data_IF_645207417665
#
_entry.id   IF_645207417665
#
_cell.length_a   1.000
_cell.length_b   1.000
_cell.length_c   1.000
_cell.angle_alpha   90.00
_cell.angle_beta   90.00
_cell.angle_gamma   90.00
#
_symmetry.space_group_name_H-M   'P 1'
#
loop_
_entity.id
_entity.type
_entity.pdbx_description
1 polymer ?
#
# COMPACT_ATOMS: atom_id res chain seq x y z
N UNK A 1 -26.93 -58.09 0.57
CA UNK A 1 -26.25 -56.73 0.75
C UNK A 1 -27.32 -55.86 0.24
N UNK A 2 -27.81 -55.17 1.38
CA UNK A 2 -27.94 -53.21 0.58
C UNK A 2 -28.87 -52.77 2.13
N UNK A 3 -28.22 -52.15 2.65
CA UNK A 3 -28.36 -50.90 3.61
C UNK A 3 -27.86 -50.45 4.41
N UNK A 4 -26.66 -49.64 3.69
CA UNK A 4 -25.84 -48.88 4.83
C UNK A 4 -25.43 -47.29 4.05
N UNK A 5 -26.33 -47.11 3.30
CA UNK A 5 -25.96 -45.97 2.34
C UNK A 5 -26.63 -45.04 2.51
N UNK A 6 -28.21 -45.15 3.09
CA UNK A 6 -29.13 -44.08 3.51
C UNK A 6 -28.77 -43.41 4.37
N UNK A 7 -28.33 -43.83 5.66
CA UNK A 7 -27.69 -42.88 6.70
C UNK A 7 -27.13 -41.99 6.69
N UNK A 8 -25.79 -41.68 6.34
CA UNK A 8 -24.94 -40.93 5.91
C UNK A 8 -25.26 -40.50 5.23
N UNK A 9 -25.97 -39.87 4.23
CA UNK A 9 -26.65 -38.64 3.18
C UNK A 9 -27.63 -37.97 4.12
N UNK A 10 -28.11 -38.82 5.25
CA UNK A 10 -29.32 -37.85 5.95
C UNK A 10 -28.46 -36.88 7.01
N UNK A 11 -27.42 -37.51 7.41
CA UNK A 11 -26.54 -36.40 8.51
C UNK A 11 -25.91 -35.60 7.78
N UNK A 12 -25.51 -36.00 6.58
CA UNK A 12 -24.80 -34.47 5.76
C UNK A 12 -25.92 -33.42 5.26
N UNK A 13 -26.52 -33.94 4.72
CA UNK A 13 -28.33 -32.80 4.95
C UNK A 13 -28.10 -32.31 5.64
N UNK A 14 -28.34 -32.95 7.31
CA UNK A 14 -28.72 -31.87 8.32
C UNK A 14 -27.56 -30.66 9.01
N UNK A 15 -26.28 -31.11 8.89
CA UNK A 15 -25.28 -30.62 8.79
C UNK A 15 -25.02 -29.06 7.91
N UNK A 16 -25.56 -29.31 6.39
CA UNK A 16 -25.43 -28.35 5.56
C UNK A 16 -26.71 -27.39 5.78
N UNK A 17 -27.71 -27.93 6.37
CA UNK A 17 -29.03 -26.73 6.46
C UNK A 17 -28.50 -25.99 7.59
N UNK A 18 -28.02 -26.65 9.02
CA UNK A 18 -27.74 -25.51 10.22
C UNK A 18 -26.32 -24.99 9.83
N UNK A 19 -25.63 -25.38 8.80
CA UNK A 19 -24.28 -24.24 8.39
C UNK A 19 -25.16 -22.99 7.66
N UNK A 20 -26.32 -23.23 6.45
CA UNK A 20 -26.97 -21.88 6.13
C UNK A 20 -27.60 -21.36 7.05
N UNK A 21 -28.41 -22.44 7.82
CA UNK A 21 -29.33 -21.25 8.90
C UNK A 21 -28.36 -20.38 10.00
N UNK A 22 -27.21 -20.66 10.23
CA UNK A 22 -26.07 -19.81 11.20
C UNK A 22 -25.28 -18.86 10.43
N UNK A 23 -25.63 -18.59 9.16
CA UNK A 23 -25.10 -17.76 7.91
C UNK A 23 -26.09 -16.73 7.56
N UNK A 24 -27.31 -16.73 8.32
CA UNK A 24 -28.44 -15.85 8.40
C UNK A 24 -28.36 -15.43 9.95
N UNK A 25 -27.92 -15.52 11.01
CA UNK A 25 -27.56 -14.51 11.70
C UNK A 25 -27.00 -13.22 11.21
N UNK A 26 -27.74 -12.66 10.73
CA UNK A 26 -27.83 -11.14 10.37
C UNK A 26 -28.07 -10.65 11.58
N UNK A 27 -26.89 -10.33 12.39
CA UNK A 27 -26.37 -9.20 13.31
C UNK A 27 -27.16 -7.80 12.92
N UNK A 28 -28.25 -7.42 13.07
CA UNK A 28 -28.34 -6.06 12.86
C UNK A 28 -27.17 -4.78 13.28
N UNK A 29 -26.11 -5.37 12.67
CA UNK A 29 -25.22 -4.07 12.78
C UNK A 29 -26.02 -2.91 12.79
N UNK A 30 -27.03 -2.63 13.92
CA UNK A 30 -27.51 -1.03 13.93
C UNK A 30 -25.89 -0.14 14.43
N UNK A 31 -26.21 0.48 12.82
CA UNK A 31 -25.53 1.44 12.45
C UNK A 31 -26.04 2.56 13.69
N UNK A 32 -25.49 3.34 14.70
CA UNK A 32 -25.93 3.84 15.06
C UNK A 32 -26.29 4.96 14.18
N UNK A 33 -28.01 5.23 14.46
CA UNK A 33 -28.51 6.48 13.37
C UNK A 33 -27.95 7.92 14.08
N UNK A 34 -26.65 8.24 13.40
CA UNK A 34 -26.42 9.84 13.39
C UNK A 34 -27.40 10.98 13.09
N UNK A 35 -28.40 10.72 14.39
CA UNK A 35 -28.75 12.83 14.10
C UNK A 35 -27.40 13.39 14.41
N UNK A 36 -26.61 13.51 13.19
CA UNK A 36 -26.27 14.90 12.29
C UNK A 36 -25.43 14.63 11.32
N UNK A 37 -26.17 14.15 10.47
CA UNK A 37 -25.50 13.68 9.46
C UNK A 37 -25.82 15.28 8.64
N UNK A 38 -24.68 15.92 8.05
CA UNK A 38 -24.36 16.64 7.23
C UNK A 38 -23.36 17.62 7.85
N UNK A 39 -21.94 17.01 7.76
CA UNK A 39 -20.89 17.98 7.81
C UNK A 39 -19.74 17.12 7.33
N UNK A 40 -19.21 15.95 8.40
CA UNK A 40 -18.01 15.29 8.14
C UNK A 40 -18.18 14.16 7.13
N UNK A 41 -18.08 14.25 6.07
CA UNK A 41 -17.42 12.89 5.40
C UNK A 41 -16.27 12.63 5.68
N UNK A 42 -15.63 11.70 6.04
CA UNK A 42 -14.51 11.34 6.28
C UNK A 42 -13.35 11.40 5.04
N UNK A 43 -12.26 12.05 4.82
CA UNK A 43 -12.27 12.29 3.47
C UNK A 43 -12.28 13.39 2.53
N UNK A 44 -13.30 14.14 3.01
CA UNK A 44 -13.47 15.76 2.36
C UNK A 44 -12.46 16.65 3.15
N UNK A 45 -11.79 17.27 2.07
CA UNK A 45 -11.17 18.14 2.20
C UNK A 45 -11.76 19.52 2.97
N UNK A 46 -11.63 19.59 4.38
CA UNK A 46 -12.39 21.08 5.19
C UNK A 46 -11.37 21.96 4.55
N UNK A 47 -11.92 22.91 5.08
CA UNK A 47 -10.86 24.30 5.05
C UNK A 47 -10.20 23.88 5.83
N UNK A 48 -10.02 23.00 6.69
CA UNK A 48 -9.00 22.91 7.81
C UNK A 48 -7.67 21.33 7.62
N UNK A 49 -8.22 20.79 6.26
CA UNK A 49 -6.87 20.05 5.62
C UNK A 49 -7.70 18.54 5.61
N UNK A 50 -7.13 17.57 5.50
CA UNK A 50 -7.30 16.08 5.67
C UNK A 50 -8.04 16.19 7.23
N UNK A 51 -9.49 15.65 7.10
CA UNK A 51 -9.47 15.29 8.62
C UNK A 51 -9.84 14.23 8.88
N UNK A 52 -9.39 13.50 9.91
CA UNK A 52 -9.38 12.08 10.43
C UNK A 52 -8.93 11.81 12.18
N UNK A 53 -9.45 10.86 12.45
CA UNK A 53 -9.51 10.86 13.85
C UNK A 53 -8.03 10.60 14.81
N UNK A 54 -7.12 10.49 13.42
CA UNK A 54 -5.63 10.69 14.01
C UNK A 54 -5.63 12.03 13.76
N UNK A 55 -5.78 13.10 14.09
CA UNK A 55 -5.60 14.07 13.65
C UNK A 55 -6.04 15.12 12.12
N UNK A 56 -5.34 16.12 12.02
CA UNK A 56 -5.59 17.24 10.47
C UNK A 56 -4.44 16.94 10.51
N UNK A 57 -4.05 16.89 8.66
CA UNK A 57 -3.13 16.89 8.18
C UNK A 57 -3.16 18.07 7.08
N UNK A 58 -2.20 19.04 6.38
CA UNK A 58 -2.41 20.43 5.79
C UNK A 58 -2.05 19.54 4.58
N UNK A 59 -0.82 19.19 4.50
CA UNK A 59 0.19 18.67 3.42
C UNK A 59 0.70 17.44 4.25
N UNK A 60 0.31 16.27 4.07
CA UNK A 60 0.84 14.76 4.79
C UNK A 60 1.02 14.35 4.12
N UNK A 61 2.24 14.13 4.50
CA UNK A 61 4.05 13.27 4.16
C UNK A 61 3.10 12.09 4.60
N UNK A 62 2.59 11.95 5.73
CA UNK A 62 2.43 9.81 5.22
C UNK A 62 0.72 10.38 6.06
N UNK A 63 0.13 9.47 5.31
CA UNK A 63 -1.14 8.95 6.19
C UNK A 63 -1.79 7.73 5.95
N UNK A 64 -3.14 7.34 6.69
CA UNK A 64 -3.68 5.83 6.43
C UNK A 64 -4.62 6.09 5.90
N UNK A 65 -4.98 5.33 4.54
CA UNK A 65 -6.28 4.59 4.39
C UNK A 65 -6.77 3.19 4.39
N UNK A 66 -7.58 2.86 3.49
CA UNK A 66 -8.41 1.32 3.47
C UNK A 66 -7.12 0.39 3.00
N UNK A 67 -6.33 0.70 2.54
CA UNK A 67 -4.50 -0.62 2.26
C UNK A 67 -4.39 -0.56 3.20
N UNK A 68 -3.12 -1.64 3.22
CA UNK A 68 -2.04 -2.20 4.29
C UNK A 68 -1.09 -1.34 4.06
N UNK A 69 -0.62 -0.74 5.22
CA UNK A 69 0.74 0.07 5.15
C UNK A 69 0.45 1.82 5.10
N UNK A 70 1.04 2.66 4.15
CA UNK A 70 0.98 4.09 4.50
C UNK A 70 0.87 4.53 3.41
N UNK A 71 0.11 5.60 2.93
CA UNK A 71 0.02 6.57 2.14
C UNK A 71 1.30 7.67 1.89
N UNK A 72 2.39 7.41 1.28
CA UNK A 72 3.16 8.43 1.46
C UNK A 72 3.56 9.71 0.17
N UNK A 73 3.67 10.53 0.29
CA UNK A 73 3.86 11.97 -0.64
C UNK A 73 5.47 12.48 0.28
N UNK A 74 5.51 12.90 -1.27
CA UNK A 74 6.89 14.02 -0.74
C UNK A 74 6.71 15.50 -2.19
N UNK A 75 7.34 16.29 -1.49
CA UNK A 75 6.73 17.82 -2.45
C UNK A 75 8.41 18.22 -2.75
N UNK A 76 8.79 17.61 -4.10
CA UNK A 76 9.83 18.30 -4.70
C UNK A 76 10.03 19.83 -5.23
N UNK A 77 11.52 20.01 -4.86
CA UNK A 77 11.61 22.02 -5.43
C UNK A 77 11.22 22.45 -7.21
N UNK A 78 11.44 20.78 -7.66
CA UNK A 78 11.02 21.26 -8.97
C UNK A 78 9.22 21.50 -9.22
N UNK A 79 8.27 20.87 -7.93
CA UNK A 79 7.24 21.16 -8.09
C UNK A 79 6.55 19.55 -8.42
N UNK A 80 5.35 19.74 -8.88
CA UNK A 80 4.29 18.07 -8.55
C UNK A 80 4.68 17.55 -7.05
N UNK A 81 4.77 16.45 -7.12
CA UNK A 81 5.05 15.42 -5.90
C UNK A 81 4.94 14.22 -6.27
N UNK A 82 6.03 13.36 -5.61
CA UNK A 82 6.13 12.08 -5.45
C UNK A 82 4.84 11.34 -4.53
N UNK A 83 4.15 10.24 -4.91
CA UNK A 83 3.85 9.72 -4.24
C UNK A 83 4.16 7.98 -4.52
N UNK A 84 3.67 7.22 -3.22
CA UNK A 84 4.11 5.81 -2.98
C UNK A 84 3.10 5.41 -1.78
N UNK A 85 2.55 4.12 -1.90
CA UNK A 85 2.09 3.01 -1.09
C UNK A 85 3.19 2.39 -0.48
N UNK A 86 3.43 2.92 0.72
CA UNK A 86 4.51 2.15 1.53
C UNK A 86 4.25 0.64 1.98
N UNK A 87 4.94 -0.22 2.84
CA UNK A 87 4.57 -1.39 3.09
C UNK A 87 5.49 -0.55 4.92
N UNK A 88 4.90 -1.74 5.46
CA UNK A 88 6.29 -1.83 6.89
C UNK A 88 7.31 -1.78 6.74
N UNK A 89 8.48 -2.08 5.90
CA UNK A 89 9.54 -1.88 5.62
C UNK A 89 9.94 -0.69 5.53
N UNK A 90 9.12 -0.21 4.21
CA UNK A 90 9.36 1.07 4.13
C UNK A 90 9.27 2.46 4.22
N UNK A 91 8.09 2.34 5.18
CA UNK A 91 8.01 3.29 6.21
C UNK A 91 9.19 3.38 7.37
N UNK A 92 9.39 2.22 7.35
CA UNK A 92 10.66 2.51 8.48
C UNK A 92 11.67 3.20 7.96
N UNK A 93 12.08 2.67 6.62
CA UNK A 93 13.14 3.15 6.17
C UNK A 93 13.15 4.73 5.72
N UNK A 94 11.94 5.36 5.31
CA UNK A 94 11.70 6.63 5.37
C UNK A 94 12.03 7.45 6.80
N UNK A 95 12.09 6.96 7.76
CA UNK A 95 12.24 7.09 8.92
C UNK A 95 10.96 7.91 9.53
N UNK A 96 9.80 6.80 8.89
CA UNK A 96 8.10 7.47 9.55
C UNK A 96 7.18 6.53 9.90
N UNK A 97 6.82 7.12 11.16
CA UNK A 97 5.83 6.30 12.11
C UNK A 97 5.10 5.12 11.71
N UNK A 98 4.75 4.12 11.86
CA UNK A 98 4.14 3.20 11.05
C UNK A 98 2.30 3.24 11.76
N UNK A 99 2.14 3.95 12.72
CA UNK A 99 0.80 4.14 13.10
C UNK A 99 0.09 5.47 13.45
N UNK A 100 0.86 6.94 13.38
CA UNK A 100 0.60 8.06 13.47
C UNK A 100 0.99 8.63 12.05
N UNK A 101 0.23 9.47 11.07
CA UNK A 101 0.19 10.32 10.03
C UNK A 101 1.30 11.48 10.38
N UNK A 102 1.54 11.96 9.29
CA UNK A 102 3.22 12.88 9.59
C UNK A 102 2.87 14.35 8.67
N UNK A 103 3.37 14.92 8.55
CA UNK A 103 2.71 16.67 7.88
C UNK A 103 4.57 16.61 7.14
N UNK A 104 4.47 17.25 6.21
CA UNK A 104 5.46 17.57 4.95
C UNK A 104 6.78 18.37 6.24
N UNK A 105 7.97 18.38 5.59
CA UNK A 105 8.84 19.75 6.79
C UNK A 105 8.61 20.94 6.30
N UNK A 106 8.34 21.61 6.35
CA UNK A 106 8.34 23.56 6.64
C UNK A 106 9.93 23.49 5.92
N UNK A 107 11.02 22.80 5.95
CA UNK A 107 12.04 23.39 5.63
C UNK A 107 12.13 22.28 3.88
N UNK A 108 13.09 22.92 3.04
CA UNK A 108 12.34 22.61 1.01
C UNK A 108 13.74 21.32 1.22
N UNK A 109 14.65 21.73 1.95
CA UNK A 109 15.95 20.61 1.91
C UNK A 109 15.67 19.35 2.30
N UNK A 110 14.99 19.86 3.71
CA UNK A 110 14.69 18.37 4.33
C UNK A 110 13.38 17.29 3.24
N UNK A 111 12.53 18.20 2.56
CA UNK A 111 11.81 17.84 1.94
C UNK A 111 12.24 17.17 0.38
N UNK A 112 13.42 17.85 -0.14
CA UNK A 112 14.07 17.04 -0.80
C UNK A 112 14.91 16.15 -0.53
N UNK A 113 15.54 16.11 0.48
CA UNK A 113 16.09 14.55 1.20
C UNK A 113 14.56 13.47 0.73
N UNK A 114 13.77 13.92 1.82
CA UNK A 114 13.07 12.82 2.08
C UNK A 114 12.09 12.68 0.40
N UNK A 115 11.96 13.32 -0.43
CA UNK A 115 11.77 12.98 -2.12
C UNK A 115 12.64 12.12 -2.67
N UNK A 116 14.25 12.18 -2.37
CA UNK A 116 15.21 11.46 -2.64
C UNK A 116 15.35 9.70 -2.31
N UNK A 117 14.84 9.96 -0.71
CA UNK A 117 14.49 8.28 -0.40
C UNK A 117 13.42 8.04 -1.02
N UNK A 118 12.27 8.59 -1.01
CA UNK A 118 10.52 7.77 -1.80
C UNK A 118 11.37 7.80 -3.43
N UNK A 119 12.19 8.03 -3.94
CA UNK A 119 12.68 7.73 -5.46
C UNK A 119 13.30 6.27 -4.91
N UNK A 120 13.74 5.70 -4.55
CA UNK A 120 14.93 4.79 -4.25
C UNK A 120 13.53 3.74 -3.96
N UNK A 121 12.73 3.93 -3.48
CA UNK A 121 11.31 3.15 -3.32
C UNK A 121 10.59 2.96 -4.82
N UNK A 122 11.36 3.73 -5.86
CA UNK A 122 10.19 3.89 -6.60
C UNK A 122 8.59 4.75 -6.71
N UNK A 123 9.32 5.80 -6.43
CA UNK A 123 7.91 6.78 -6.04
C UNK A 123 7.68 7.53 -7.35
N UNK A 124 6.08 7.25 -7.46
CA UNK A 124 5.91 7.77 -8.78
C UNK A 124 5.59 9.26 -8.80
N UNK A 125 6.38 10.53 -9.19
CA UNK A 125 6.23 11.30 -9.73
C UNK A 125 5.06 12.20 -10.08
N UNK A 126 4.38 12.94 -9.79
CA UNK A 126 2.75 13.88 -10.57
C UNK A 126 2.82 15.03 -10.26
N UNK A 127 2.52 15.28 -11.80
CA UNK A 127 2.63 16.66 -12.10
C UNK A 127 1.39 17.58 -11.09
N UNK A 128 0.06 16.98 -11.17
CA UNK A 128 -1.10 17.43 -10.87
C UNK A 128 -2.31 16.27 -10.61
N UNK A 129 -2.87 16.39 -9.80
CA UNK A 129 -4.29 16.01 -9.42
C UNK A 129 -4.75 14.94 -10.18
N UNK A 130 -4.99 15.62 -11.67
CA UNK A 130 -5.37 14.94 -12.87
C UNK A 130 -4.59 13.47 -13.14
N UNK A 131 -3.23 14.03 -13.32
CA UNK A 131 -2.18 12.44 -13.35
C UNK A 131 -2.01 11.87 -12.58
N UNK A 132 -2.59 12.07 -11.56
CA UNK A 132 -2.90 10.92 -10.31
C UNK A 132 -3.95 10.14 -10.85
N UNK A 133 -5.00 10.80 -10.57
CA UNK A 133 -6.61 10.00 -11.08
C UNK A 133 -6.18 9.23 -12.24
N UNK A 134 -5.84 10.00 -13.16
CA UNK A 134 -5.53 8.46 -14.49
C UNK A 134 -4.78 7.64 -14.17
N UNK A 135 -3.99 7.77 -13.14
CA UNK A 135 -2.60 6.68 -12.82
C UNK A 135 -3.41 5.71 -11.93
N UNK A 136 -4.55 6.32 -11.39
CA UNK A 136 -4.57 5.57 -10.39
C UNK A 136 -5.94 4.53 -11.09
N UNK A 137 -7.19 4.86 -11.95
CA UNK A 137 -7.70 4.06 -13.14
C UNK A 137 -6.77 3.84 -13.74
N UNK A 138 -5.37 3.55 -13.98
CA UNK A 138 -4.39 2.17 -14.77
C UNK A 138 -3.92 1.24 -13.63
N UNK A 139 -3.93 1.91 -12.51
CA UNK A 139 -3.08 1.16 -11.67
C UNK A 139 -3.62 -0.75 -11.25
N UNK A 140 -4.75 -0.37 -11.17
CA UNK A 140 -5.02 -1.99 -11.50
C UNK A 140 -5.51 -2.85 -12.57
N UNK A 141 -4.87 -2.19 -13.70
CA UNK A 141 -4.91 -2.75 -14.99
C UNK A 141 -3.50 -4.17 -15.54
N UNK A 142 -3.99 -5.14 -16.19
CA UNK A 142 -2.62 -6.12 -15.82
C UNK A 142 -1.22 -6.06 -16.21
N UNK A 143 -1.13 -4.88 -17.19
CA UNK A 143 0.10 -4.10 -17.88
C UNK A 143 0.59 -3.50 -17.13
N UNK A 144 0.07 -2.88 -16.02
CA UNK A 144 0.55 -1.78 -15.22
C UNK A 144 1.91 -2.09 -14.51
N UNK A 145 2.87 -1.11 -14.51
CA UNK A 145 3.78 -1.54 -14.17
C UNK A 145 3.81 -1.78 -12.54
N UNK A 146 4.73 -2.45 -11.68
CA UNK A 146 4.78 -2.70 -10.65
C UNK A 146 6.62 -2.93 -10.23
N UNK A 147 7.43 -2.05 -9.20
CA UNK A 147 8.42 -1.70 -8.73
C UNK A 147 8.75 -2.42 -7.48
N UNK A 148 9.60 -3.56 -7.19
CA UNK A 148 10.20 -3.51 -5.41
C UNK A 148 11.31 -3.29 -5.63
N UNK A 149 11.83 -2.32 -5.08
CA UNK A 149 13.23 -2.02 -4.59
C UNK A 149 13.30 -2.85 -2.81
N UNK A 150 14.74 -3.10 -2.60
CA UNK A 150 15.67 -3.28 -1.21
C UNK A 150 16.76 -2.88 -1.46
N UNK A 151 17.28 -2.69 -0.40
CA UNK A 151 18.39 -1.60 -0.42
C UNK A 151 19.42 -2.38 1.20
N UNK A 152 20.12 -3.27 0.49
CA UNK A 152 21.39 -3.94 1.35
C UNK A 152 22.40 -3.14 2.28
N UNK A 153 22.32 -3.38 3.54
CA UNK A 153 23.29 -2.39 3.77
C UNK A 153 24.45 -2.22 3.76
N UNK A 154 25.29 -3.12 3.01
CA UNK A 154 26.84 -3.16 1.85
C UNK A 154 26.57 -2.38 0.91
N UNK A 155 25.40 -1.81 0.54
CA UNK A 155 25.26 -1.55 -0.61
C UNK A 155 24.54 -1.98 -1.94
N UNK A 156 24.69 -1.22 -2.73
CA UNK A 156 23.68 -1.59 -4.43
C UNK A 156 22.35 -1.64 -3.54
N UNK A 157 21.87 -2.32 -4.62
CA UNK A 157 19.96 -2.57 -4.76
C UNK A 157 19.44 -3.80 -5.35
N UNK A 158 18.61 -4.58 -4.62
CA UNK A 158 17.90 -4.79 -5.28
C UNK A 158 16.52 -4.75 -6.21
N UNK A 159 16.89 -5.05 -7.10
CA UNK A 159 14.91 -4.71 -8.09
C UNK A 159 14.67 -6.13 -8.61
N UNK A 160 12.96 -5.68 -8.13
CA UNK A 160 11.87 -7.02 -8.97
C UNK A 160 11.00 -5.70 -10.05
N UNK A 161 11.20 -5.45 -11.27
CA UNK A 161 10.21 -5.06 -12.06
C UNK A 161 9.42 -5.91 -12.88
N UNK A 162 7.96 -5.53 -12.83
CA UNK A 162 6.96 -6.51 -13.33
C UNK A 162 5.41 -5.74 -14.03
N UNK A 163 4.58 -6.28 -13.99
CA UNK A 163 3.42 -5.81 -14.13
C UNK A 163 2.30 -6.46 -12.65
N UNK A 164 1.36 -5.79 -12.33
CA UNK A 164 -0.13 -6.27 -12.18
C UNK A 164 -0.45 -7.74 -11.90
N UNK A 165 -0.74 -8.32 -13.21
CA UNK A 165 -0.93 -9.82 -13.70
C UNK A 165 0.15 -10.44 -13.03
N UNK A 166 1.52 -10.06 -13.51
CA UNK A 166 2.54 -10.95 -12.85
C UNK A 166 2.75 -10.90 -11.16
N UNK A 167 2.65 -9.50 -10.61
CA UNK A 167 2.41 -9.41 -9.04
C UNK A 167 1.60 -10.25 -8.77
N UNK A 168 0.05 -10.46 -8.96
CA UNK A 168 -1.10 -11.31 -8.54
C UNK A 168 -0.41 -12.97 -8.60
N UNK A 169 -0.03 -13.42 -10.00
CA UNK A 169 -0.01 -14.78 -10.27
C UNK A 169 1.28 -15.72 -9.52
N UNK A 170 2.33 -14.30 -9.09
CA UNK A 170 3.66 -15.03 -8.55
C UNK A 170 3.53 -14.56 -7.05
N UNK A 171 1.93 -14.20 -6.65
CA UNK A 171 2.27 -13.90 -5.28
C UNK A 171 2.58 -12.70 -4.46
N UNK A 172 3.10 -11.81 -5.34
CA UNK A 172 4.20 -10.81 -4.91
C UNK A 172 4.27 -10.01 -3.85
N UNK A 173 2.69 -9.68 -3.61
CA UNK A 173 2.26 -8.63 -2.61
C UNK A 173 2.89 -9.64 -0.96
N UNK A 174 3.22 -10.49 -1.09
CA UNK A 174 4.36 -10.71 0.41
C UNK A 174 5.43 -9.96 0.51
N UNK A 175 6.17 -9.81 -0.54
CA UNK A 175 7.13 -8.36 -0.12
C UNK A 175 6.64 -7.93 0.72
N UNK A 176 5.48 -6.95 0.51
CA UNK A 176 5.10 -5.49 1.26
C UNK A 176 5.03 -6.22 2.38
N UNK A 177 5.42 -7.37 3.16
CA UNK A 177 5.18 -8.55 4.71
C UNK A 177 6.18 -8.22 5.45
N UNK A 178 7.50 -8.03 4.94
CA UNK A 178 8.55 -7.64 5.57
C UNK A 178 8.56 -6.28 6.29
N UNK A 179 9.12 -7.17 7.45
CA UNK A 179 9.14 -5.74 8.66
C UNK A 179 10.16 -4.51 8.50
N UNK A 180 11.84 -5.74 7.69
CA UNK A 180 12.90 -4.64 8.01
C UNK A 180 13.36 -4.63 6.38
N UNK A 181 14.35 -3.54 5.94
CA UNK A 181 14.97 -3.23 4.61
C UNK A 181 15.49 -4.66 4.26
N UNK A 182 16.14 -5.24 5.32
CA UNK A 182 16.83 -6.32 5.20
C UNK A 182 16.23 -7.69 4.79
N UNK A 183 14.96 -8.08 5.87
CA UNK A 183 14.15 -8.82 5.10
C UNK A 183 13.59 -8.50 3.80
N UNK A 184 13.75 -7.69 3.54
CA UNK A 184 12.84 -7.32 1.95
C UNK A 184 13.62 -7.76 1.35
N UNK A 185 14.49 -6.74 1.05
CA UNK A 185 15.74 -6.94 -0.57
C UNK A 185 16.00 -8.73 -0.45
N UNK A 186 15.82 -9.39 0.49
CA UNK A 186 16.25 -10.82 0.57
C UNK A 186 15.35 -11.33 0.05
N UNK A 187 14.07 -11.48 0.27
CA UNK A 187 12.93 -11.71 -0.39
C UNK A 187 12.22 -11.40 -1.85
N UNK A 188 13.11 -9.94 -2.36
CA UNK A 188 13.02 -9.98 -3.19
C UNK A 188 14.09 -10.30 -4.66
N UNK A 189 15.43 -10.63 -3.91
CA UNK A 189 16.29 -11.65 -4.07
C UNK A 189 16.22 -13.26 -4.47
N UNK A 190 15.15 -13.73 -3.74
CA UNK A 190 14.78 -15.01 -3.89
C UNK A 190 13.24 -15.07 -5.14
N UNK A 191 12.65 -14.06 -5.07
CA UNK A 191 11.42 -13.67 -5.97
C UNK A 191 11.88 -13.67 -7.29
N UNK A 192 13.74 -14.00 -7.79
CA UNK A 192 13.87 -13.27 -8.95
C UNK A 192 14.10 -11.91 -9.00
N UNK A 193 14.45 -11.48 -7.92
CA UNK A 193 15.16 -9.55 -8.51
C UNK A 193 16.23 -9.71 -8.68
N UNK A 194 16.80 -8.23 -9.84
CA UNK A 194 18.05 -8.34 -10.10
C UNK A 194 19.07 -7.33 -9.27
N UNK A 195 20.15 -7.80 -8.71
CA UNK A 195 21.03 -6.82 -8.27
C UNK A 195 21.67 -5.94 -9.27
N UNK A 196 21.80 -4.77 -8.89
CA UNK A 196 22.59 -3.31 -9.19
C UNK A 196 23.49 -2.58 -8.15
N UNK A 197 24.76 -3.35 -8.39
CA UNK A 197 26.26 -3.12 -7.47
C UNK A 197 25.91 -1.30 -7.47
N UNK A 198 25.70 -0.50 -8.65
CA UNK A 198 25.58 0.71 -8.43
C UNK A 198 23.99 0.73 -9.08
N UNK A 199 23.26 1.41 -7.83
CA UNK A 199 21.87 1.92 -7.98
C UNK A 199 21.52 2.51 -8.96
N UNK A 200 22.45 3.32 -9.83
CA UNK A 200 21.99 4.01 -11.12
C UNK A 200 22.41 3.26 -12.01
N UNK A 201 22.43 2.07 -12.61
CA UNK A 201 22.38 1.63 -13.26
C UNK A 201 20.87 1.01 -13.97
N UNK A 202 19.92 0.72 -12.64
CA UNK A 202 19.13 0.18 -12.49
C UNK A 202 18.56 1.23 -13.35
N UNK A 203 17.44 0.86 -14.79
CA UNK A 203 16.56 1.69 -15.49
C UNK A 203 15.37 1.88 -15.07
N UNK A 204 15.00 1.35 -14.10
CA UNK A 204 13.58 1.81 -13.07
C UNK A 204 13.39 2.70 -12.05
N UNK A 205 14.89 3.25 -11.79
CA UNK A 205 14.90 3.74 -10.30
C UNK A 205 15.48 5.32 -10.73
N UNK A 206 14.40 6.44 -11.01
CA UNK A 206 14.74 7.84 -10.85
C UNK A 206 15.18 8.33 -9.57
N UNK A 207 16.69 8.21 -9.78
CA UNK A 207 17.57 8.38 -8.99
C UNK A 207 18.05 9.87 -8.96
N UNK A 208 17.85 10.68 -10.05
CA UNK A 208 18.81 12.03 -10.46
C UNK A 208 17.64 13.06 -10.20
N UNK A 209 15.89 12.54 -10.43
CA UNK A 209 15.19 13.28 -9.83
C UNK A 209 14.41 14.56 -10.96
#
# INVERSE_FOLDING_TARGET
MSTQAGSVLFLLAILITTCFASSQNSQNILLPASEDTISHIPGSLSECGFDGEFGVTWFPRCQFGGLTGGSVTGWPKKGGYYTHLCSIAELEFLGLDRFKPANSSGDPDEEEAHCARMRQLGATWVKDLDSEIEKQWKHDLPDSPRLYAGWPADGGVWVLYTTFSQTKRKGLGRIGNALTMEERWKLIKELGGTFYAKPKDCPYLDLDG
#
